data_IF_585467060908
#
_entry.id   IF_585467060908
#
_cell.length_a   1.000
_cell.length_b   1.000
_cell.length_c   1.000
_cell.angle_alpha   90.00
_cell.angle_beta   90.00
_cell.angle_gamma   90.00
#
_symmetry.space_group_name_H-M   'P 1'
#
loop_
_entity.id
_entity.type
_entity.pdbx_description
1 polymer ?
#
# COMPACT_ATOMS: atom_id res chain seq x y z
N UNK A 1 40.95 11.95 -56.76
CA UNK A 1 40.54 12.58 -55.55
C UNK A 1 39.51 12.81 -54.94
N UNK A 2 38.07 12.99 -55.93
CA UNK A 2 37.12 13.01 -55.97
C UNK A 2 35.41 11.88 -55.48
N UNK A 3 36.35 10.73 -56.03
CA UNK A 3 36.21 9.28 -55.42
C UNK A 3 36.26 8.62 -54.14
N UNK A 4 37.70 8.73 -53.60
CA UNK A 4 37.86 8.57 -52.54
C UNK A 4 36.94 9.51 -51.27
N UNK A 5 37.10 10.56 -51.54
CA UNK A 5 36.21 12.06 -50.51
C UNK A 5 35.42 11.11 -50.16
N UNK A 6 34.15 10.70 -51.56
CA UNK A 6 33.07 10.19 -51.08
C UNK A 6 32.78 8.97 -50.82
N UNK A 7 33.72 8.18 -50.42
CA UNK A 7 33.50 6.84 -49.96
C UNK A 7 34.44 7.04 -48.36
N UNK A 8 35.32 8.02 -47.61
CA UNK A 8 35.15 8.38 -46.80
C UNK A 8 33.76 9.04 -46.29
N UNK A 9 32.95 9.77 -46.75
CA UNK A 9 31.95 10.79 -46.36
C UNK A 9 30.50 9.44 -46.21
N UNK A 10 30.50 8.56 -46.82
CA UNK A 10 29.89 7.52 -46.48
C UNK A 10 30.14 6.30 -45.37
N UNK A 11 31.28 6.39 -45.24
CA UNK A 11 31.38 5.72 -43.86
C UNK A 11 31.18 6.56 -42.48
N UNK A 12 31.78 7.56 -42.79
CA UNK A 12 31.87 8.75 -41.46
C UNK A 12 30.22 8.26 -41.17
N UNK A 13 29.36 8.38 -42.16
CA UNK A 13 28.14 8.45 -42.17
C UNK A 13 26.81 7.09 -41.64
N UNK A 14 27.27 6.37 -42.34
CA UNK A 14 27.45 5.04 -41.56
C UNK A 14 27.88 4.64 -39.91
N UNK A 15 28.95 4.97 -39.64
CA UNK A 15 29.15 5.00 -38.24
C UNK A 15 28.86 5.97 -37.46
N UNK A 16 27.84 7.15 -37.73
CA UNK A 16 26.95 8.23 -37.34
C UNK A 16 25.70 7.42 -36.74
N UNK A 17 24.97 6.83 -37.88
CA UNK A 17 23.86 6.23 -37.77
C UNK A 17 23.81 4.86 -37.19
N UNK A 18 25.10 4.19 -36.97
CA UNK A 18 25.33 3.29 -36.10
C UNK A 18 25.52 3.43 -35.17
N UNK A 19 26.20 4.32 -34.10
CA UNK A 19 25.99 4.83 -33.00
C UNK A 19 25.03 5.49 -32.71
N UNK A 20 24.16 6.24 -33.09
CA UNK A 20 22.88 6.78 -32.70
C UNK A 20 22.18 5.52 -32.85
N UNK A 21 21.76 4.41 -33.57
CA UNK A 21 21.16 3.58 -33.36
C UNK A 21 21.46 2.27 -32.35
N UNK A 22 22.80 2.35 -31.93
CA UNK A 22 23.25 1.66 -30.75
C UNK A 22 22.75 2.65 -29.86
N UNK A 23 23.25 4.01 -29.86
CA UNK A 23 22.66 4.08 -28.09
C UNK A 23 20.88 4.69 -28.27
N UNK A 24 20.61 4.41 -29.32
CA UNK A 24 18.79 4.21 -28.72
C UNK A 24 18.17 3.23 -28.49
N UNK A 25 18.85 1.66 -28.89
CA UNK A 25 18.72 0.35 -28.62
C UNK A 25 19.48 0.71 -27.15
N UNK A 26 20.33 0.71 -26.84
CA UNK A 26 21.19 0.65 -25.06
C UNK A 26 20.07 1.60 -24.49
N UNK A 27 19.93 3.02 -24.80
CA UNK A 27 18.75 3.18 -23.84
C UNK A 27 17.50 2.98 -23.65
N UNK A 28 16.91 2.29 -24.51
CA UNK A 28 14.96 1.75 -24.70
C UNK A 28 15.45 0.38 -23.86
N UNK A 29 16.44 -0.47 -24.19
CA UNK A 29 17.12 -1.54 -23.25
C UNK A 29 16.85 -1.57 -21.75
N UNK A 30 17.50 -0.27 -21.60
CA UNK A 30 17.87 0.26 -20.19
C UNK A 30 16.75 1.20 -18.76
N UNK A 31 15.86 1.48 -20.33
CA UNK A 31 14.20 1.41 -19.34
C UNK A 31 13.34 0.57 -19.69
N UNK A 32 13.73 -0.40 -20.05
CA UNK A 32 13.06 -1.71 -20.11
C UNK A 32 13.25 -2.19 -18.55
N UNK A 33 14.15 -2.83 -18.05
CA UNK A 33 14.46 -3.41 -16.93
C UNK A 33 14.55 -3.16 -15.44
N UNK A 34 14.01 -1.77 -15.84
CA UNK A 34 13.60 -0.52 -14.29
C UNK A 34 11.81 -0.55 -14.38
N UNK A 35 11.26 -1.11 -13.22
CA UNK A 35 9.86 -1.42 -12.53
C UNK A 35 9.74 0.30 -11.52
N UNK A 36 9.06 0.60 -11.44
CA UNK A 36 8.61 2.10 -10.49
C UNK A 36 7.21 2.04 -10.19
N UNK A 37 6.99 1.68 -8.86
CA UNK A 37 5.96 1.35 -7.94
C UNK A 37 5.45 2.06 -6.67
N UNK A 38 4.82 2.76 -7.15
CA UNK A 38 4.66 3.83 -5.89
C UNK A 38 3.42 3.44 -5.36
N UNK A 39 4.01 3.35 -3.66
CA UNK A 39 3.44 2.51 -2.60
C UNK A 39 3.00 3.74 -1.43
N UNK A 40 2.38 2.79 -0.26
CA UNK A 40 2.15 3.39 0.85
C UNK A 40 3.50 3.97 1.86
N UNK A 41 3.56 4.46 2.45
CA UNK A 41 4.18 5.30 3.91
C UNK A 41 4.13 3.76 4.76
N UNK A 42 2.87 3.67 5.04
CA UNK A 42 2.51 2.02 6.24
C UNK A 42 2.87 0.68 5.68
N UNK A 43 2.88 0.74 4.22
CA UNK A 43 3.65 -1.06 4.08
C UNK A 43 4.89 -0.68 3.65
N UNK A 44 5.22 0.08 2.97
CA UNK A 44 7.49 0.51 3.01
C UNK A 44 7.89 0.75 4.39
N UNK A 45 7.34 1.51 4.96
CA UNK A 45 8.40 1.38 6.66
C UNK A 45 8.05 0.16 7.24
N UNK A 46 7.54 -0.94 6.64
CA UNK A 46 7.60 -1.93 7.39
C UNK A 46 8.59 -3.07 7.06
N UNK A 47 9.43 -2.80 5.90
CA UNK A 47 10.76 -3.55 5.49
C UNK A 47 10.09 -4.31 4.20
N UNK A 48 9.00 -4.80 4.42
CA UNK A 48 8.75 -5.77 3.58
C UNK A 48 9.06 -6.10 2.02
N UNK A 49 8.91 -5.18 1.83
CA UNK A 49 9.10 -4.36 0.17
C UNK A 49 10.65 -4.89 0.12
N UNK A 50 11.59 -4.84 1.06
CA UNK A 50 13.23 -5.07 0.62
C UNK A 50 13.53 -6.50 0.76
N UNK A 51 12.58 -7.06 1.00
CA UNK A 51 12.69 -8.46 1.41
C UNK A 51 12.16 -8.96 0.05
N UNK A 52 11.03 -8.21 -0.29
CA UNK A 52 10.40 -8.50 -1.63
C UNK A 52 11.07 -8.42 -3.05
N UNK A 53 11.62 -7.15 -2.95
CA UNK A 53 12.87 -6.49 -4.10
C UNK A 53 13.81 -7.69 -4.26
N UNK A 54 14.69 -8.19 -3.16
CA UNK A 54 15.53 -9.14 -3.05
C UNK A 54 15.43 -10.04 -4.03
N UNK A 55 14.44 -10.62 -3.39
CA UNK A 55 14.02 -12.36 -4.41
C UNK A 55 13.74 -11.93 -6.03
N UNK A 56 12.60 -10.59 -5.94
CA UNK A 56 12.37 -10.65 -7.52
C UNK A 56 13.23 -10.40 -8.49
N UNK A 57 14.55 -9.32 -7.86
CA UNK A 57 15.77 -8.56 -8.26
C UNK A 57 16.37 -10.03 -9.10
N UNK A 58 16.55 -10.63 -7.89
CA UNK A 58 17.29 -11.83 -8.09
C UNK A 58 16.90 -13.04 -9.53
N UNK A 59 15.62 -13.02 -8.95
CA UNK A 59 15.07 -13.61 -10.26
C UNK A 59 14.63 -13.33 -11.15
N UNK A 60 14.32 -12.23 -11.56
CA UNK A 60 13.13 -11.48 -12.78
C UNK A 60 14.53 -10.43 -13.35
N UNK A 61 15.50 -10.05 -13.01
CA UNK A 61 16.63 -9.50 -13.35
C UNK A 61 15.70 -7.99 -14.02
N UNK A 62 14.74 -7.41 -13.37
CA UNK A 62 14.00 -6.43 -13.31
C UNK A 62 14.69 -5.25 -12.21
N UNK A 63 14.96 -4.10 -12.16
CA UNK A 63 15.04 -2.95 -10.73
C UNK A 63 14.20 -2.55 -10.77
N UNK A 64 13.63 -2.78 -9.06
CA UNK A 64 13.02 -2.51 -8.71
C UNK A 64 12.93 -0.86 -7.82
N UNK A 65 11.80 -0.23 -7.61
CA UNK A 65 12.53 1.13 -7.24
C UNK A 65 11.23 1.43 -6.58
N UNK A 66 11.25 2.09 -5.67
CA UNK A 66 10.28 2.04 -4.64
C UNK A 66 10.01 3.41 -4.52
N UNK A 67 8.41 4.46 -4.46
CA UNK A 67 8.25 5.65 -4.27
C UNK A 67 7.02 5.56 -2.89
N UNK A 68 7.72 5.83 -1.82
CA UNK A 68 7.01 6.05 -0.79
C UNK A 68 5.83 7.22 -0.24
N UNK A 69 4.77 7.17 -0.11
CA UNK A 69 3.91 7.99 -0.37
C UNK A 69 2.23 8.05 0.33
N UNK A 70 1.70 8.81 0.24
CA UNK A 70 0.24 8.76 0.52
C UNK A 70 -0.17 7.96 -0.51
N UNK A 71 -1.56 6.90 -0.33
CA UNK A 71 -2.63 5.99 -1.01
C UNK A 71 -2.66 7.24 -2.45
N UNK A 72 -3.31 8.58 -1.75
CA UNK A 72 -3.94 9.84 -2.93
C UNK A 72 -2.50 10.12 -4.09
N UNK A 73 -1.44 10.42 -3.06
CA UNK A 73 -0.64 10.87 -4.15
C UNK A 73 0.02 9.08 -4.92
N UNK A 74 -0.20 8.10 -4.58
CA UNK A 74 0.24 7.17 -5.55
C UNK A 74 -0.50 6.70 -6.94
N UNK A 75 -1.80 6.79 -6.49
CA UNK A 75 -2.89 7.32 -7.70
C UNK A 75 -2.30 8.38 -8.02
N UNK A 76 -2.10 9.53 -7.95
CA UNK A 76 -1.67 10.60 -8.88
C UNK A 76 -0.29 10.22 -9.87
N UNK A 77 0.88 10.15 -8.86
CA UNK A 77 1.49 9.48 -9.71
C UNK A 77 1.48 8.58 -10.67
N UNK A 78 0.74 7.34 -10.83
CA UNK A 78 0.05 6.07 -11.74
C UNK A 78 -0.85 6.95 -12.38
N UNK A 79 -1.66 8.28 -12.45
CA UNK A 79 -2.71 8.76 -13.46
C UNK A 79 -1.75 9.43 -14.48
N UNK A 80 -0.18 9.83 -13.91
CA UNK A 80 0.33 11.09 -14.63
C UNK A 80 1.29 9.64 -15.74
N UNK A 81 1.12 8.42 -15.16
CA UNK A 81 2.32 7.39 -16.26
C UNK A 81 3.67 7.67 -15.34
N UNK A 82 3.40 8.76 -14.46
CA UNK A 82 5.24 8.62 -13.28
C UNK A 82 5.41 7.23 -12.44
N UNK A 83 4.63 6.03 -12.53
CA UNK A 83 4.97 4.88 -11.73
C UNK A 83 4.04 3.67 -12.88
N UNK A 84 4.74 2.74 -12.53
CA UNK A 84 4.35 1.64 -13.85
C UNK A 84 3.29 0.93 -12.74
N UNK A 85 3.13 0.59 -11.74
CA UNK A 85 2.44 -0.14 -10.74
C UNK A 85 2.30 0.76 -9.15
N UNK A 86 1.06 0.64 -8.50
CA UNK A 86 0.58 0.48 -7.73
C UNK A 86 0.38 -0.54 -6.50
N UNK A 87 1.12 0.02 -5.06
CA UNK A 87 0.34 -1.00 -3.92
C UNK A 87 0.07 -0.16 -2.89
N UNK A 88 -1.11 -0.17 -3.23
CA UNK A 88 -1.97 0.31 -1.86
C UNK A 88 -3.26 -0.48 -1.15
N UNK A 89 -3.94 0.06 -0.40
CA UNK A 89 -4.95 -0.51 0.69
C UNK A 89 -6.25 0.58 0.73
N UNK A 90 -6.93 0.95 0.14
CA UNK A 90 -8.43 1.50 -0.36
C UNK A 90 -8.96 1.56 -1.84
N UNK A 91 -9.75 0.49 -0.91
CA UNK A 91 -10.77 0.03 -2.17
C UNK A 91 -11.55 0.97 -2.80
N UNK A 92 -12.11 1.77 -2.27
CA UNK A 92 -12.68 3.05 -2.94
C UNK A 92 -11.74 3.97 -3.90
N UNK A 93 -10.73 4.45 -3.26
CA UNK A 93 -9.88 4.89 -3.98
C UNK A 93 -9.57 4.06 -5.43
N UNK A 94 -8.85 2.51 -5.24
CA UNK A 94 -9.01 1.58 -6.30
C UNK A 94 -9.98 1.26 -7.14
N UNK A 95 -11.12 1.51 -7.03
CA UNK A 95 -12.50 1.38 -8.08
C UNK A 95 -11.79 2.70 -9.10
N UNK A 96 -12.15 3.78 -8.08
CA UNK A 96 -11.82 5.05 -9.11
C UNK A 96 -11.02 5.13 -9.66
N UNK A 97 -9.95 4.93 -9.21
CA UNK A 97 -8.76 4.45 -10.33
C UNK A 97 -8.67 3.69 -11.52
N UNK A 98 -9.65 2.33 -11.08
CA UNK A 98 -10.65 1.37 -12.36
C UNK A 98 -10.98 2.32 -13.13
N UNK A 99 -11.93 2.81 -12.61
CA UNK A 99 -12.87 3.47 -13.36
C UNK A 99 -12.65 4.25 -14.09
N UNK A 100 -12.02 5.29 -13.53
CA UNK A 100 -11.33 6.33 -14.80
C UNK A 100 -10.29 5.70 -16.10
N UNK A 101 -10.10 4.29 -16.11
CA UNK A 101 -9.63 3.58 -17.26
C UNK A 101 -8.13 3.32 -16.81
N UNK A 102 -6.95 4.09 -15.85
CA UNK A 102 -5.57 4.28 -15.67
C UNK A 102 -5.35 3.03 -15.10
N UNK A 103 -5.58 2.44 -13.96
CA UNK A 103 -5.83 1.12 -13.38
C UNK A 103 -6.68 -0.15 -14.09
N UNK A 104 -5.60 -1.33 -14.11
CA UNK A 104 -5.57 -2.42 -14.96
C UNK A 104 -5.29 -3.26 -14.00
N UNK A 105 -6.04 -4.59 -14.25
CA UNK A 105 -5.17 -5.86 -13.04
C UNK A 105 -5.27 -5.59 -11.75
N UNK A 106 -6.30 -5.21 -11.44
CA UNK A 106 -6.13 -4.81 -9.93
C UNK A 106 -6.31 -6.63 -9.25
N UNK A 107 -5.19 -6.95 -8.22
CA UNK A 107 -5.19 -7.92 -7.52
C UNK A 107 -4.63 -7.84 -5.93
N UNK A 108 -5.75 -8.38 -5.12
CA UNK A 108 -5.48 -8.18 -3.88
C UNK A 108 -4.40 -9.22 -3.17
N UNK A 109 -3.22 -9.12 -2.52
CA UNK A 109 -2.04 -9.81 -2.34
C UNK A 109 -1.82 -10.01 -0.56
N UNK A 110 -2.56 -9.19 -0.47
CA UNK A 110 -2.32 -9.33 1.27
C UNK A 110 -3.47 -8.54 2.11
N UNK A 111 -3.32 -9.08 3.57
CA UNK A 111 -4.28 -8.18 4.38
C UNK A 111 -3.41 -8.12 5.52
N UNK A 112 -4.37 -7.24 6.05
CA UNK A 112 -3.35 -7.04 7.96
C UNK A 112 -4.61 -6.58 8.49
N UNK A 113 -4.32 -6.25 9.83
CA UNK A 113 -5.41 -5.45 10.75
C UNK A 113 -5.28 -3.72 10.69
N UNK A 114 -5.69 -2.89 11.10
CA UNK A 114 -5.83 -1.80 11.87
C UNK A 114 -5.26 -2.26 13.45
N UNK A 115 -4.67 -1.18 14.48
CA UNK A 115 -5.50 -1.50 15.56
C UNK A 115 -5.47 0.62 16.56
N UNK A 116 -6.35 0.05 17.40
CA UNK A 116 -6.44 1.15 18.09
C UNK A 116 -5.48 1.09 19.22
N UNK A 117 -4.48 1.82 19.53
CA UNK A 117 -3.52 1.76 20.26
C UNK A 117 -3.54 2.80 21.23
N UNK A 118 -3.11 3.19 22.40
CA UNK A 118 -3.18 3.97 23.20
C UNK A 118 -2.58 3.42 24.43
N UNK A 119 -2.35 4.20 25.87
CA UNK A 119 -1.70 4.19 26.74
C UNK A 119 -1.79 3.02 27.42
N UNK A 120 -0.92 2.30 28.30
CA UNK A 120 -1.15 0.88 29.11
C UNK A 120 -2.62 0.63 29.89
N UNK A 121 -2.39 2.35 30.40
CA UNK A 121 -3.63 2.48 31.59
C UNK A 121 -5.05 2.72 31.14
N UNK A 122 -4.92 2.85 29.93
CA UNK A 122 -6.30 2.65 29.04
C UNK A 122 -7.28 3.52 29.66
N UNK A 123 -7.31 4.56 30.01
CA UNK A 123 -7.87 5.88 30.83
C UNK A 123 -9.08 5.98 29.95
N UNK A 124 -9.53 5.23 28.96
CA UNK A 124 -10.94 5.39 28.30
C UNK A 124 -11.85 4.32 28.62
N UNK A 125 -10.64 2.90 28.68
CA UNK A 125 -11.27 1.76 29.04
C UNK A 125 -12.18 0.99 27.86
N UNK A 126 -10.95 1.08 26.72
CA UNK A 126 -11.49 0.88 25.04
C UNK A 126 -11.28 -0.62 25.77
N UNK A 127 -10.37 -1.32 25.85
CA UNK A 127 -10.23 -2.84 25.66
C UNK A 127 -10.95 -3.89 25.91
N UNK A 128 -11.22 -4.76 25.21
CA UNK A 128 -12.22 -5.98 25.17
C UNK A 128 -13.57 -4.70 24.20
N UNK A 129 -13.32 -3.84 23.97
CA UNK A 129 -14.51 -3.19 23.29
C UNK A 129 -14.48 -3.44 21.96
N UNK A 130 -15.50 -3.31 20.66
CA UNK A 130 -15.75 -3.03 19.39
C UNK A 130 -14.94 -1.86 19.16
N UNK A 131 -14.29 -1.22 17.82
CA UNK A 131 -14.02 -0.41 17.34
C UNK A 131 -14.67 1.07 17.38
N UNK A 132 -16.11 0.72 17.56
CA UNK A 132 -16.85 1.28 17.76
C UNK A 132 -17.77 2.23 18.82
N UNK A 133 -17.48 1.25 19.52
CA UNK A 133 -17.67 1.44 21.22
C UNK A 133 -16.23 1.82 22.10
N UNK A 134 -14.66 1.55 21.40
CA UNK A 134 -13.65 2.92 21.84
C UNK A 134 -14.12 3.78 21.49
N UNK A 135 -14.42 4.40 19.67
CA UNK A 135 -14.19 5.62 19.53
C UNK A 135 -15.20 6.41 20.59
N UNK A 136 -16.56 6.03 20.85
CA UNK A 136 -17.35 6.63 21.84
C UNK A 136 -16.67 7.08 22.99
N UNK A 137 -15.80 5.50 23.64
CA UNK A 137 -15.64 6.07 25.06
C UNK A 137 -14.20 6.84 24.77
N UNK A 138 -13.78 7.20 23.44
CA UNK A 138 -12.49 7.72 23.50
C UNK A 138 -13.27 9.30 23.30
N UNK A 139 -14.43 9.73 23.02
CA UNK A 139 -15.06 10.93 22.74
C UNK A 139 -14.96 11.53 23.79
N UNK A 140 -16.02 10.53 24.95
CA UNK A 140 -16.70 11.05 26.26
C UNK A 140 -15.20 11.05 27.05
N UNK A 141 -14.39 10.32 26.87
CA UNK A 141 -13.35 10.99 27.81
C UNK A 141 -12.50 11.69 27.58
N UNK A 142 -12.03 12.18 26.41
CA UNK A 142 -11.64 13.58 25.25
C UNK A 142 -12.43 14.50 26.01
N UNK A 143 -13.27 14.58 26.08
CA UNK A 143 -14.51 15.73 26.42
C UNK A 143 -14.21 16.23 27.80
N UNK A 144 -14.34 15.18 28.62
CA UNK A 144 -13.70 15.15 30.01
C UNK A 144 -12.38 16.00 30.12
N UNK A 145 -11.42 15.61 28.92
CA UNK A 145 -10.11 16.12 29.35
C UNK A 145 -9.17 15.05 29.92
N UNK A 146 -9.83 13.72 29.78
CA UNK A 146 -8.75 12.69 30.58
C UNK A 146 -8.00 11.90 29.13
N UNK A 147 -8.62 12.05 28.01
CA UNK A 147 -7.90 11.41 27.17
C UNK A 147 -7.63 12.25 25.94
N UNK A 148 -6.70 11.93 24.85
CA UNK A 148 -6.01 12.79 23.87
C UNK A 148 -6.34 11.12 22.60
N UNK A 149 -7.22 12.18 21.22
CA UNK A 149 -6.78 11.40 19.87
C UNK A 149 -5.27 12.14 19.25
N UNK A 150 -4.67 11.38 18.40
CA UNK A 150 -3.71 11.95 17.58
C UNK A 150 -4.24 11.35 16.47
N UNK A 151 -4.65 11.94 15.54
CA UNK A 151 -4.92 12.08 14.17
C UNK A 151 -3.97 11.96 13.23
N UNK A 152 -3.58 11.20 12.07
CA UNK A 152 -2.61 11.39 11.46
C UNK A 152 -3.03 12.05 10.06
N UNK A 153 -3.94 12.50 10.03
CA UNK A 153 -4.36 14.46 9.50
C UNK A 153 -3.88 14.54 8.24
N UNK A 154 -3.25 13.38 7.27
CA UNK A 154 -2.40 13.46 5.86
C UNK A 154 -2.63 13.33 4.96
N UNK A 155 -4.29 13.00 4.83
CA UNK A 155 -4.69 11.48 3.83
C UNK A 155 -4.40 10.47 3.25
N UNK A 156 -3.70 10.27 3.92
CA UNK A 156 -3.12 8.42 3.71
C UNK A 156 -3.78 7.75 3.61
N UNK A 157 -4.12 6.28 3.03
CA UNK A 157 -4.88 5.20 3.54
C UNK A 157 -5.55 4.86 4.80
N UNK A 158 -4.30 4.97 6.00
CA UNK A 158 -4.91 5.33 7.34
C UNK A 158 -5.44 6.02 8.00
N UNK A 159 -5.51 7.31 7.38
CA UNK A 159 -6.01 8.46 7.20
C UNK A 159 -7.60 8.18 6.88
N UNK A 160 -7.64 7.58 5.56
CA UNK A 160 -8.81 7.56 4.65
C UNK A 160 -9.83 6.88 6.51
N UNK A 161 -9.41 5.69 6.62
CA UNK A 161 -9.78 4.43 7.33
C UNK A 161 -10.43 4.99 8.64
N UNK A 162 -9.22 6.03 9.39
CA UNK A 162 -9.84 6.84 10.65
C UNK A 162 -11.09 7.36 10.34
N UNK A 163 -11.28 8.19 9.50
CA UNK A 163 -12.47 8.98 9.08
C UNK A 163 -13.62 8.39 8.63
N UNK A 164 -13.42 6.87 8.09
CA UNK A 164 -14.26 5.83 7.64
C UNK A 164 -15.09 5.65 9.25
N UNK A 165 -14.15 5.02 9.80
CA UNK A 165 -14.34 4.33 11.63
C UNK A 165 -14.92 5.73 12.53
N UNK A 166 -14.66 6.74 12.16
CA UNK A 166 -15.63 7.85 13.21
C UNK A 166 -16.69 8.20 12.82
N UNK A 167 -17.29 8.51 11.12
CA UNK A 167 -18.11 8.55 10.80
C UNK A 167 -18.99 6.72 10.77
N UNK A 168 -18.73 6.00 10.91
CA UNK A 168 -19.58 4.89 11.28
C UNK A 168 -20.28 4.91 12.73
N UNK A 169 -19.11 5.20 13.53
CA UNK A 169 -19.53 5.30 14.89
C UNK A 169 -20.28 6.57 14.72
N UNK A 170 -20.53 7.52 13.69
CA UNK A 170 -21.96 8.57 14.35
C UNK A 170 -21.43 9.80 14.85
N UNK A 171 -20.10 10.05 14.13
CA UNK A 171 -19.79 10.97 14.72
C UNK A 171 -19.59 11.97 13.49
N UNK A 172 -20.12 13.47 13.68
CA UNK A 172 -19.18 14.40 12.42
C UNK A 172 -17.76 15.05 12.43
N UNK A 173 -17.06 14.60 11.53
CA UNK A 173 -15.89 15.48 11.82
C UNK A 173 -15.33 16.66 11.59
N UNK A 174 -16.62 17.25 10.87
CA UNK A 174 -16.07 18.84 10.81
C UNK A 174 -16.54 19.84 12.29
N UNK A 175 -16.61 18.90 13.42
CA UNK A 175 -17.22 19.50 14.73
C UNK A 175 -16.00 18.89 15.50
N UNK A 176 -15.70 17.36 15.43
CA UNK A 176 -14.74 16.49 16.10
C UNK A 176 -13.37 17.12 16.16
N UNK A 177 -13.06 17.28 14.88
CA UNK A 177 -11.53 17.54 14.78
C UNK A 177 -11.72 19.09 15.07
N UNK A 178 -12.23 19.63 15.65
CA UNK A 178 -11.93 21.47 16.33
C UNK A 178 -12.04 21.35 17.85
N UNK A 179 -11.96 19.59 18.22
CA UNK A 179 -12.31 19.88 19.76
C UNK A 179 -10.50 19.49 20.30
N UNK A 180 -10.53 20.13 21.57
CA UNK A 180 -8.72 20.17 21.77
C UNK A 180 -8.24 18.97 22.20
N UNK A 181 -8.86 17.97 22.82
CA UNK A 181 -8.81 16.80 22.44
C UNK A 181 -7.88 15.55 21.53
N UNK A 182 -8.40 16.55 20.25
CA UNK A 182 -8.21 15.81 19.42
C UNK A 182 -7.13 16.26 18.59
N UNK A 183 -6.14 15.66 18.43
CA UNK A 183 -4.46 16.17 17.77
C UNK A 183 -4.59 15.61 16.15
N UNK A 184 -4.43 16.81 15.35
CA UNK A 184 -3.92 16.52 14.12
C UNK A 184 -2.27 16.45 14.06
N UNK A 185 -1.56 15.09 13.79
CA UNK A 185 -0.46 15.11 13.25
C UNK A 185 0.27 15.72 12.24
N UNK A 186 -0.57 15.82 11.13
CA UNK A 186 -0.01 15.91 9.74
C UNK A 186 1.27 15.43 9.46
N UNK A 187 1.25 13.90 9.72
CA UNK A 187 2.60 13.21 9.38
C UNK A 187 2.22 12.02 9.00
N UNK A 188 3.82 11.23 8.66
CA UNK A 188 3.56 10.06 8.62
C UNK A 188 3.36 8.76 9.98
N UNK A 189 2.49 7.43 9.59
CA UNK A 189 2.37 6.56 10.56
C UNK A 189 3.55 6.66 11.87
N UNK A 190 4.74 6.57 11.73
CA UNK A 190 5.64 6.43 12.68
C UNK A 190 5.43 7.74 13.50
N UNK A 191 5.60 9.26 13.05
CA UNK A 191 5.40 10.10 13.53
C UNK A 191 4.48 10.41 14.39
N UNK A 192 3.18 10.18 13.56
CA UNK A 192 1.84 10.08 14.43
C UNK A 192 2.07 8.99 15.80
N UNK A 193 2.50 7.76 15.72
CA UNK A 193 2.91 6.92 16.75
C UNK A 193 3.66 7.19 17.71
N UNK A 194 4.64 8.40 17.49
CA UNK A 194 5.54 8.96 18.54
C UNK A 194 4.74 10.26 19.60
N UNK A 195 3.73 10.71 18.62
CA UNK A 195 3.37 11.97 19.15
C UNK A 195 2.46 11.45 19.96
N UNK A 196 1.19 10.46 19.15
CA UNK A 196 0.50 9.84 20.13
C UNK A 196 1.21 9.32 21.84
N UNK A 197 2.57 8.37 21.85
CA UNK A 197 2.68 8.58 22.65
C UNK A 197 3.58 9.50 23.55
N UNK A 198 4.09 10.63 23.02
CA UNK A 198 4.50 11.44 23.85
C UNK A 198 3.15 12.37 24.61
N UNK A 199 2.15 12.19 24.23
CA UNK A 199 0.86 12.57 24.57
C UNK A 199 0.06 12.10 25.77
N UNK A 200 0.42 10.45 25.74
CA UNK A 200 -0.35 9.51 25.96
C UNK A 200 -1.91 9.27 25.49
N UNK A 201 -1.31 9.67 24.31
CA UNK A 201 -3.16 9.18 23.49
C UNK A 201 -3.64 8.54 23.15
N UNK A 202 -4.30 8.02 22.08
CA UNK A 202 -4.76 7.03 21.08
C UNK A 202 -4.54 7.63 20.32
N UNK A 203 -4.17 6.61 19.14
CA UNK A 203 -4.28 6.56 17.21
C UNK A 203 -4.47 5.50 16.54
N UNK A 204 -5.27 5.18 15.79
CA UNK A 204 -5.19 4.50 14.61
C UNK A 204 -3.97 3.94 13.99
N UNK A 205 -3.24 2.75 14.44
CA UNK A 205 -2.30 2.59 13.21
C UNK A 205 -2.36 1.15 12.90
N UNK A 206 -1.62 1.05 11.72
CA UNK A 206 -1.77 -0.68 11.07
C UNK A 206 -0.73 -1.57 11.90
N UNK A 207 -0.87 -2.61 12.06
CA UNK A 207 -0.10 -3.75 13.33
C UNK A 207 1.05 -3.66 12.62
N UNK A 208 1.55 -3.40 11.65
CA UNK A 208 2.80 -3.86 11.39
C UNK A 208 4.50 -3.06 11.44
N UNK A 209 3.31 -1.59 11.32
CA UNK A 209 4.21 -0.42 11.53
C UNK A 209 4.01 -0.17 13.44
N UNK A 210 2.81 -0.54 14.00
CA UNK A 210 2.91 -0.55 15.37
C UNK A 210 4.09 -1.26 15.77
N UNK A 211 4.01 -2.79 15.34
CA UNK A 211 4.75 -3.41 15.97
C UNK A 211 6.75 -3.24 15.72
N UNK A 212 6.86 -3.02 14.80
CA UNK A 212 8.18 -2.38 14.49
C UNK A 212 8.17 -1.07 15.30
N UNK A 213 7.65 -0.59 15.44
CA UNK A 213 8.15 0.71 16.18
C UNK A 213 8.10 0.54 17.97
N UNK A 214 7.37 -0.68 18.06
CA UNK A 214 6.84 -1.24 19.30
C UNK A 214 8.57 -2.05 20.04
N UNK A 215 8.74 -2.44 19.15
CA UNK A 215 9.80 -3.49 19.32
C UNK A 215 11.34 -2.75 19.62
N UNK A 216 11.44 -1.70 18.71
CA UNK A 216 12.16 -0.94 18.40
C UNK A 216 12.42 0.17 19.88
N UNK A 217 11.73 0.36 20.49
CA UNK A 217 11.42 0.30 21.62
C UNK A 217 10.79 2.51 21.62
N UNK A 218 10.52 2.72 20.25
CA UNK A 218 10.30 4.24 20.31
C UNK A 218 9.18 4.49 20.44
N UNK A 219 8.43 3.27 20.98
CA UNK A 219 7.33 3.90 21.52
C UNK A 219 6.94 2.75 22.80
N UNK A 220 5.91 2.84 23.98
CA UNK A 220 5.26 2.39 24.68
C UNK A 220 4.04 1.82 24.82
N UNK A 221 3.00 3.06 23.70
CA UNK A 221 1.44 2.10 23.83
C UNK A 221 1.75 0.63 23.34
N UNK A 222 0.31 0.53 23.60
CA UNK A 222 -0.63 -0.90 23.56
C UNK A 222 -1.17 -1.02 22.82
N UNK A 223 -1.53 -2.05 22.22
CA UNK A 223 -2.91 -2.59 21.11
C UNK A 223 -3.81 -2.60 22.42
N UNK A 224 -5.07 -2.05 22.23
CA UNK A 224 -6.23 -1.88 22.77
C UNK A 224 -7.21 -2.65 22.21
N UNK A 225 -7.40 -2.15 21.15
CA UNK A 225 -8.31 -3.10 20.19
C UNK A 225 -7.91 -3.09 18.10
N UNK A 226 -8.19 -4.69 18.21
CA UNK A 226 -7.94 -5.22 16.77
C UNK A 226 -8.65 -6.37 16.90
N UNK A 227 -8.10 -6.78 15.35
CA UNK A 227 -8.79 -8.32 14.54
C UNK A 227 -9.92 -8.22 14.76
N UNK A 228 -10.80 -6.97 14.56
CA UNK A 228 -12.33 -6.70 14.25
C UNK A 228 -12.58 -6.39 12.83
N UNK A 229 -13.50 -6.85 12.13
CA UNK A 229 -13.97 -6.83 10.50
C UNK A 229 -13.85 -4.91 10.47
N UNK A 230 -14.11 -4.03 11.21
CA UNK A 230 -13.91 -3.06 10.91
C UNK A 230 -12.45 -2.06 10.65
N UNK A 231 -11.80 -3.01 11.16
CA UNK A 231 -9.82 -2.81 11.90
C UNK A 231 -9.30 -3.76 10.27
N UNK A 232 -9.50 -4.07 9.68
CA UNK A 232 -9.79 -4.67 8.41
C UNK A 232 -9.14 -4.09 7.16
N UNK A 233 -7.90 -4.11 6.63
CA UNK A 233 -6.56 -3.53 5.72
C UNK A 233 -6.49 -4.90 4.94
N UNK A 234 -6.92 -4.11 3.64
CA UNK A 234 -6.87 -5.24 2.21
C UNK A 234 -5.82 -4.60 1.31
N UNK A 235 -4.53 -4.82 1.00
CA UNK A 235 -3.51 -4.66 -0.04
C UNK A 235 -3.47 -5.20 -1.50
N UNK A 236 -3.98 -3.85 -2.08
CA UNK A 236 -4.29 -4.65 -3.41
C UNK A 236 -2.65 -3.87 -4.69
N UNK A 237 -2.45 -4.73 -5.87
CA UNK A 237 -1.42 -4.22 -6.57
C UNK A 237 -1.93 -4.01 -7.56
N UNK A 238 -1.97 -3.31 -8.67
CA UNK A 238 -2.60 -2.23 -9.73
C UNK A 238 -1.56 -2.10 -10.77
N UNK A 239 -1.85 -2.32 -11.69
CA UNK A 239 -0.88 -1.85 -12.95
C UNK A 239 -1.61 -0.64 -13.84
N UNK A 240 -0.96 0.29 -13.82
CA UNK A 240 -1.16 1.10 -14.82
C UNK A 240 -1.17 0.80 -16.17
N UNK A 241 -2.30 1.18 -16.77
CA UNK A 241 -2.80 0.66 -18.07
C UNK A 241 -2.01 1.59 -19.51
N UNK A 242 -1.08 0.82 -19.91
CA UNK A 242 -0.09 0.79 -20.87
C UNK A 242 -0.84 1.48 -22.26
N UNK A 243 -2.46 1.23 -22.33
CA UNK A 243 -2.76 2.10 -23.97
C UNK A 243 -2.92 3.34 -23.40
N UNK A 244 -3.02 3.57 -22.07
CA UNK A 244 -3.26 5.29 -22.12
C UNK A 244 -1.67 5.95 -21.75
N UNK A 245 -0.67 4.72 -20.95
CA UNK A 245 0.67 5.54 -20.54
C UNK A 245 1.45 4.58 -21.29
N UNK A 246 1.88 4.84 -22.91
CA UNK A 246 2.76 3.95 -23.43
C UNK A 246 4.23 3.70 -22.70
N UNK A 247 4.17 4.55 -22.21
CA UNK A 247 5.91 4.22 -21.48
C UNK A 247 5.87 3.56 -20.25
N UNK A 248 5.11 2.89 -19.59
CA UNK A 248 5.29 2.52 -18.46
C UNK A 248 5.59 1.18 -18.59
N UNK A 249 6.48 0.20 -17.61
CA UNK A 249 6.92 -0.92 -17.95
C UNK A 249 5.65 -2.24 -17.75
N UNK A 250 4.76 -2.23 -18.24
CA UNK A 250 3.65 -2.86 -18.16
C UNK A 250 3.76 -4.27 -17.54
N UNK A 251 4.74 -5.21 -18.47
CA UNK A 251 4.91 -6.72 -18.70
C UNK A 251 5.89 -6.51 -17.51
N UNK A 252 6.93 -6.12 -17.01
CA UNK A 252 7.41 -5.80 -15.64
C UNK A 252 6.35 -5.66 -14.63
N UNK A 253 5.51 -5.03 -14.64
CA UNK A 253 4.58 -4.10 -13.85
C UNK A 253 3.80 -6.09 -13.57
N UNK A 254 3.08 -6.47 -14.67
CA UNK A 254 2.81 -7.92 -14.36
C UNK A 254 3.65 -9.03 -14.05
N UNK A 255 4.82 -9.22 -13.98
CA UNK A 255 5.67 -9.99 -13.49
C UNK A 255 5.86 -9.75 -12.28
N UNK A 256 5.97 -8.60 -11.20
CA UNK A 256 5.68 -8.71 -10.26
C UNK A 256 4.77 -8.80 -9.84
N UNK A 257 3.86 -8.29 -10.27
CA UNK A 257 2.04 -9.02 -9.72
C UNK A 257 2.13 -10.39 -9.56
N UNK A 258 2.32 -10.92 -10.68
CA UNK A 258 2.95 -12.72 -10.56
C UNK A 258 3.20 -13.25 -9.88
N UNK A 259 4.55 -12.85 -9.07
CA UNK A 259 5.91 -12.67 -8.22
C UNK A 259 5.06 -12.99 -6.92
N UNK A 260 4.09 -11.72 -6.72
CA UNK A 260 3.76 -11.43 -5.56
C UNK A 260 2.36 -12.31 -5.34
N UNK A 261 2.20 -12.70 -6.38
CA UNK A 261 0.74 -14.00 -6.04
C UNK A 261 0.72 -15.58 -5.97
N UNK A 262 2.30 -15.59 -6.67
CA UNK A 262 2.97 -16.99 -6.19
C UNK A 262 2.94 -17.68 -4.77
N UNK A 263 3.06 -18.89 -4.84
CA UNK A 263 3.35 -19.35 -3.28
C UNK A 263 4.41 -18.85 -3.21
N UNK A 264 5.83 -18.35 -3.48
CA UNK A 264 7.22 -18.07 -3.30
C UNK A 264 6.54 -16.59 -2.78
N UNK A 265 5.99 -15.85 -3.15
CA UNK A 265 5.33 -14.61 -2.70
C UNK A 265 4.88 -14.07 -1.89
N UNK A 266 3.78 -14.86 -1.88
CA UNK A 266 2.66 -14.98 -0.79
C UNK A 266 3.32 -15.71 0.64
N UNK A 267 4.44 -16.84 0.34
CA UNK A 267 5.18 -17.62 1.73
C UNK A 267 6.14 -16.30 2.13
N UNK A 268 6.98 -15.55 1.47
CA UNK A 268 7.08 -14.46 2.00
C UNK A 268 6.30 -13.36 2.92
N UNK A 269 5.78 -13.08 2.01
CA UNK A 269 4.54 -12.18 3.14
C UNK A 269 3.67 -13.00 4.37
N UNK A 270 3.71 -13.97 4.38
CA UNK A 270 3.44 -15.16 4.90
C UNK A 270 4.56 -14.74 6.62
N UNK A 271 5.63 -15.18 6.01
CA UNK A 271 6.91 -15.47 7.28
C UNK A 271 7.51 -14.14 7.45
N UNK A 272 7.11 -12.59 6.89
CA UNK A 272 7.50 -11.55 7.46
C UNK A 272 7.05 -11.14 8.49
N UNK A 273 8.48 -11.21 9.43
CA UNK A 273 7.59 -10.79 11.01
C UNK A 273 7.79 -11.32 11.48
N UNK A 274 7.67 -13.01 11.31
CA UNK A 274 7.55 -14.36 12.42
C UNK A 274 8.92 -14.02 13.12
N UNK A 275 9.97 -14.52 12.93
CA UNK A 275 11.13 -14.28 14.20
C UNK A 275 11.37 -12.84 14.58
N UNK A 276 11.12 -11.93 14.09
CA UNK A 276 11.41 -10.92 14.67
C UNK A 276 10.41 -10.38 15.73
N UNK A 277 8.52 -10.05 15.29
CA UNK A 277 8.18 -10.15 16.03
C UNK A 277 7.29 -10.98 16.78
N UNK A 278 7.34 -11.84 16.87
CA UNK A 278 6.76 -13.11 17.39
C UNK A 278 5.04 -13.88 16.19
N UNK A 279 4.69 -12.95 15.39
CA UNK A 279 3.74 -13.12 14.28
C UNK A 279 4.16 -12.11 12.54
N UNK A 280 3.13 -12.79 12.03
CA UNK A 280 3.43 -12.49 10.65
C UNK A 280 3.22 -10.68 10.43
N UNK A 281 3.24 -9.74 10.05
CA UNK A 281 3.06 -8.28 9.75
C UNK A 281 1.90 -8.36 8.93
N UNK A 282 1.96 -9.11 8.14
CA UNK A 282 1.25 -9.33 6.66
C UNK A 282 0.42 -10.86 6.38
N UNK A 283 -0.84 -10.68 6.19
CA UNK A 283 -1.08 -12.23 5.53
C UNK A 283 -1.63 -12.35 4.44
N UNK A 284 -1.14 -13.61 3.87
CA UNK A 284 -0.90 -13.98 2.63
C UNK A 284 -2.60 -14.17 2.11
N UNK A 285 -3.60 -13.12 1.11
CA UNK A 285 -4.65 -13.16 0.84
C UNK A 285 -5.11 -14.16 -0.62
N UNK A 286 -4.06 -14.49 -0.89
CA UNK A 286 -4.49 -15.25 -2.42
C UNK A 286 -5.20 -16.50 -2.24
N UNK A 287 -4.32 -17.20 -1.78
CA UNK A 287 -4.69 -18.90 -1.24
C UNK A 287 -6.11 -18.84 -0.38
N UNK A 288 -5.79 -17.75 0.67
CA UNK A 288 -7.32 -18.05 1.17
C UNK A 288 -8.38 -17.34 0.68
N UNK A 289 -8.38 -16.49 -0.86
CA UNK A 289 -9.34 -15.77 -0.61
C UNK A 289 -9.52 -17.48 -2.22
N UNK A 290 -8.87 -17.81 -2.39
CA UNK A 290 -8.89 -19.41 -4.13
C UNK A 290 -9.57 -20.61 -2.99
N UNK A 291 -8.53 -21.07 -1.92
CA UNK A 291 -9.20 -22.14 -1.19
C UNK A 291 -10.56 -21.51 0.02
N UNK A 292 -10.89 -20.58 0.26
CA UNK A 292 -11.87 -20.37 1.54
C UNK A 292 -11.08 -21.18 2.98
N UNK A 293 -9.76 -20.72 2.79
CA UNK A 293 -8.81 -21.36 4.18
C UNK A 293 -9.31 -21.02 5.55
N UNK A 294 -9.83 -19.70 5.53
CA UNK A 294 -10.65 -19.13 6.85
C UNK A 294 -11.75 -18.20 6.38
N UNK A 295 -12.92 -19.08 6.19
CA UNK A 295 -13.95 -18.36 5.86
C UNK A 295 -14.69 -16.91 6.39
N UNK A 296 -14.42 -16.91 7.34
CA UNK A 296 -14.80 -15.43 8.26
C UNK A 296 -13.76 -14.56 7.84
N UNK A 297 -12.62 -14.35 7.73
CA UNK A 297 -11.61 -13.53 6.89
C UNK A 297 -11.84 -13.53 5.05
N UNK A 298 -12.32 -14.31 4.62
CA UNK A 298 -12.47 -14.32 3.29
C UNK A 298 -13.51 -13.39 2.75
N UNK A 299 -14.89 -13.63 3.69
CA UNK A 299 -15.68 -13.52 3.59
C UNK A 299 -15.54 -11.66 4.03
N UNK A 300 -14.52 -11.47 4.65
CA UNK A 300 -14.70 -9.48 5.18
C UNK A 300 -13.97 -8.99 3.92
N UNK A 301 -12.58 -9.67 3.83
CA UNK A 301 -12.08 -9.03 2.66
C UNK A 301 -13.29 -8.97 1.15
N UNK A 302 -14.14 -9.78 0.80
CA UNK A 302 -14.95 -9.56 0.13
C UNK A 302 -15.97 -8.50 0.37
N UNK A 303 -16.32 -9.01 1.39
CA UNK A 303 -17.39 -7.15 1.81
C UNK A 303 -16.70 -6.35 1.97
N UNK A 304 -15.27 -6.21 1.97
CA UNK A 304 -14.88 -4.74 2.37
C UNK A 304 -13.80 -4.69 0.64
N UNK A 305 -13.39 -5.42 0.09
CA UNK A 305 -12.29 -5.15 -0.72
C UNK A 305 -12.99 -5.92 -2.33
N UNK A 306 -14.03 -6.06 -2.58
CA UNK A 306 -14.69 -6.70 -3.60
C UNK A 306 -15.71 -5.62 -4.24
N UNK A 307 -15.72 -5.54 -5.83
CA UNK A 307 -16.80 -4.72 -6.57
C UNK A 307 -17.61 -5.79 -6.80
N UNK A 308 -18.86 -5.40 -6.05
CA UNK A 308 -20.21 -6.22 -6.62
C UNK A 308 -19.77 -7.86 -6.57
N UNK A 309 -19.13 -8.41 -5.21
CA UNK A 309 -18.31 -9.64 -5.43
C UNK A 309 -17.29 -9.90 -6.37
N UNK A 310 -16.78 -9.09 -6.90
CA UNK A 310 -15.59 -9.60 -8.26
C UNK A 310 -14.50 -8.68 -7.78
N UNK A 311 -13.52 -9.39 -7.32
CA UNK A 311 -12.30 -8.86 -7.38
C UNK A 311 -11.48 -7.75 -7.94
N UNK A 312 -11.73 -7.78 -9.03
CA UNK A 312 -10.92 -6.98 -10.44
C UNK A 312 -12.65 -7.01 -10.90
N UNK A 313 -13.20 -6.20 -11.91
CA UNK A 313 -14.56 -6.36 -12.74
C UNK A 313 -13.82 -6.63 -14.53
N UNK A 314 -14.18 -7.29 -14.61
CA UNK A 314 -13.72 -8.09 -15.95
C UNK A 314 -13.01 -6.96 -17.50
N UNK A 315 -14.25 -5.71 -17.33
CA UNK A 315 -13.75 -4.76 -17.67
C UNK A 315 -12.52 -4.09 -17.73
N UNK A 316 -11.92 -4.22 -16.57
CA UNK A 316 -10.31 -3.83 -16.18
C UNK A 316 -9.54 -4.26 -16.22
N UNK A 317 -9.88 -6.02 -16.65
CA UNK A 317 -8.67 -6.88 -17.06
C UNK A 317 -8.18 -6.75 -18.08
N UNK A 318 -7.06 -7.01 -18.48
CA UNK A 318 -6.27 -6.68 -19.78
C UNK A 318 -5.33 -7.20 -19.91
N UNK A 319 -5.41 -8.86 -20.34
CA UNK A 319 -4.31 -9.91 -21.22
C UNK A 319 -3.74 -11.00 -19.77
N UNK A 320 -4.80 -11.27 -18.82
CA UNK A 320 -4.20 -11.88 -17.29
C UNK A 320 -5.23 -12.41 -16.98
N UNK A 321 -5.92 -13.19 -17.83
CA UNK A 321 -6.88 -13.87 -16.90
C UNK A 321 -6.63 -14.94 -15.72
N UNK A 322 -5.34 -15.58 -16.20
CA UNK A 322 -4.72 -16.63 -14.93
C UNK A 322 -5.13 -15.93 -13.38
N UNK A 323 -4.88 -14.55 -13.08
CA UNK A 323 -4.53 -13.99 -11.57
C UNK A 323 -6.13 -14.15 -11.40
N UNK A 324 -7.23 -14.68 -11.95
CA UNK A 324 -8.32 -14.28 -11.38
C UNK A 324 -9.10 -15.88 -11.70
N UNK A 325 -8.15 -16.64 -11.39
CA UNK A 325 -8.58 -17.98 -11.43
C UNK A 325 -8.87 -18.93 -10.72
#
# INVERSE_FOLDING_TARGET
MRKTYLVWVALLVLAVIGSVAGTMYYLGASTKNRLLISTTTSLYDTGLLDTIETEFETKYSIDLNFISVGTGIAIQHAQRGDADLILVHSPTDELKFLTEGTGVNRKIIAYNFFAIVGPETDPAQIRGTTPFQALSKIVESGRNGTTKWVSRGDNSGTHVKEKSLWRAAGFNLTTLTKESWYINAGSGIGETLKKANYFSAYTLADVGTYLKYYKDGLISLKVLVEQEKDLLNVYSAIAVNQTLHPTVNFDGAMAFVRFLISDEGQQIIEQYGKDDYGQSLFYPAVRLLKENTEPTIAQWIKEYAFFNDIECPPEYRKGYPELYN
#
